data_IF_272778813540
#
_entry.id   IF_272778813540
#
_cell.length_a   1.000
_cell.length_b   1.000
_cell.length_c   1.000
_cell.angle_alpha   90.00
_cell.angle_beta   90.00
_cell.angle_gamma   90.00
#
_symmetry.space_group_name_H-M   'P 1'
#
loop_
_entity.id
_entity.type
_entity.pdbx_description
1 polymer ?
#
# COMPACT_ATOMS: atom_id res chain seq x y z
N UNK A 1 -19.45 9.59 6.83
CA UNK A 1 -17.62 9.78 7.52
C UNK A 1 -16.38 8.71 6.90
N UNK A 2 -16.66 7.78 7.41
CA UNK A 2 -14.93 6.67 7.10
C UNK A 2 -14.88 6.66 5.29
N UNK A 3 -15.84 6.64 4.86
CA UNK A 3 -15.20 6.55 3.04
C UNK A 3 -14.74 7.78 3.02
N UNK A 4 -14.99 8.86 3.19
CA UNK A 4 -14.24 10.21 2.86
C UNK A 4 -12.63 10.65 3.77
N UNK A 5 -12.43 10.11 4.77
CA UNK A 5 -11.14 9.99 5.46
C UNK A 5 -10.38 9.14 4.50
N UNK A 6 -11.13 7.88 4.18
CA UNK A 6 -10.15 6.87 3.34
C UNK A 6 -10.38 7.37 1.78
N UNK A 7 -10.67 7.84 1.51
CA UNK A 7 -10.61 8.63 0.24
C UNK A 7 -9.76 9.96 0.20
N UNK A 8 -9.81 10.92 1.44
CA UNK A 8 -8.79 11.84 1.41
C UNK A 8 -7.53 10.94 1.56
N UNK A 9 -7.03 9.91 2.37
CA UNK A 9 -5.64 9.58 2.50
C UNK A 9 -5.18 8.62 1.23
N UNK A 10 -6.13 8.37 0.20
CA UNK A 10 -6.08 7.31 -0.70
C UNK A 10 -5.46 8.68 -1.73
N UNK A 11 -6.11 9.54 -1.58
CA UNK A 11 -6.06 10.82 -3.13
C UNK A 11 -4.53 11.43 -2.55
N UNK A 12 -4.00 11.59 -1.22
CA UNK A 12 -2.79 11.81 -0.49
C UNK A 12 -1.60 11.27 -1.29
N UNK A 13 -1.95 9.64 -1.22
CA UNK A 13 -0.67 8.47 -1.05
C UNK A 13 -0.76 8.76 -2.85
N UNK A 14 -1.34 8.57 -3.38
CA UNK A 14 -1.87 8.41 -5.04
C UNK A 14 -0.94 9.68 -5.88
N UNK A 15 -1.27 11.23 -5.13
CA UNK A 15 -0.37 12.24 -5.55
C UNK A 15 1.02 12.14 -4.94
N UNK A 16 1.68 11.38 -3.94
CA UNK A 16 2.77 10.94 -4.06
C UNK A 16 3.66 10.19 -4.65
N UNK A 17 2.79 8.79 -5.12
CA UNK A 17 3.14 8.13 -5.90
C UNK A 17 3.03 8.26 -7.18
N UNK A 18 2.27 9.05 -7.65
CA UNK A 18 2.48 9.67 -9.37
C UNK A 18 3.88 10.50 -9.58
N UNK A 19 4.46 10.60 -8.55
CA UNK A 19 5.26 11.76 -8.95
C UNK A 19 6.81 10.40 -9.29
N UNK A 20 6.58 9.04 -8.96
CA UNK A 20 7.59 7.89 -9.23
C UNK A 20 7.24 7.17 -10.37
N UNK A 21 6.25 7.72 -11.05
CA UNK A 21 5.78 6.94 -12.51
C UNK A 21 5.40 5.30 -11.99
N UNK A 22 4.37 5.22 -11.16
CA UNK A 22 4.02 4.02 -10.70
C UNK A 22 3.52 2.97 -11.98
N UNK A 23 4.54 1.95 -11.84
CA UNK A 23 4.06 0.99 -12.76
C UNK A 23 2.67 -0.36 -12.15
N UNK A 24 2.48 -0.94 -13.44
CA UNK A 24 1.53 -2.35 -13.32
C UNK A 24 2.08 -3.12 -12.07
N UNK A 25 1.18 -3.12 -11.43
CA UNK A 25 1.58 -4.34 -9.92
C UNK A 25 2.24 -4.03 -9.13
N UNK A 26 1.34 -2.88 -8.01
CA UNK A 26 1.53 -1.71 -7.04
C UNK A 26 1.18 -2.88 -6.11
N UNK A 27 2.49 -3.34 -4.47
CA UNK A 27 2.22 -3.77 -3.80
C UNK A 27 2.07 -3.08 -2.29
N UNK A 28 0.81 -3.17 -1.46
CA UNK A 28 0.49 -2.59 0.20
C UNK A 28 0.64 -3.06 1.25
N UNK A 29 2.00 -2.84 1.92
CA UNK A 29 2.26 -3.49 2.91
C UNK A 29 2.21 -2.18 4.41
N UNK A 30 2.52 -2.76 5.56
CA UNK A 30 2.84 -1.86 6.64
C UNK A 30 0.94 -2.36 7.84
N UNK A 31 0.57 -1.81 8.41
CA UNK A 31 -0.91 -1.81 9.31
C UNK A 31 -1.73 -2.15 8.97
N UNK A 32 -2.07 -0.20 8.03
CA UNK A 32 -3.15 0.13 7.03
C UNK A 32 -3.41 -0.60 6.10
N UNK A 33 -2.64 -1.58 5.19
CA UNK A 33 -3.28 -3.14 4.40
C UNK A 33 -3.91 -3.75 4.99
N UNK A 34 -4.25 -4.16 6.37
CA UNK A 34 -5.21 -4.62 6.99
C UNK A 34 -6.40 -4.36 6.91
N UNK A 35 -6.96 -2.67 6.42
CA UNK A 35 -8.13 -2.20 6.41
C UNK A 35 -8.61 -2.15 5.19
N UNK A 36 -9.27 -3.11 4.72
CA UNK A 36 -10.28 -3.36 3.56
C UNK A 36 -11.19 -1.83 3.38
N UNK A 37 -10.88 -1.29 3.99
CA UNK A 37 -11.44 0.22 3.56
C UNK A 37 -10.88 1.08 2.89
N UNK A 38 -9.48 1.02 3.31
CA UNK A 38 -8.40 1.97 2.39
C UNK A 38 -8.20 0.99 1.42
N UNK A 39 -8.04 -0.14 1.49
CA UNK A 39 -7.50 -1.00 0.09
C UNK A 39 -8.52 -0.93 -0.88
N UNK A 40 -9.72 -0.48 -0.92
CA UNK A 40 -10.59 -0.11 -2.08
C UNK A 40 -10.95 0.86 -2.65
N UNK A 41 -10.45 2.25 -1.11
CA UNK A 41 -9.93 3.39 -1.59
C UNK A 41 -8.83 3.59 -2.68
N UNK A 42 -7.67 2.83 -1.53
CA UNK A 42 -6.55 3.24 -2.84
C UNK A 42 -6.69 2.73 -4.63
N UNK A 43 -7.32 1.24 -4.47
CA UNK A 43 -7.72 0.52 -5.71
C UNK A 43 -8.46 1.24 -6.54
N UNK A 44 -9.95 1.74 -6.22
CA UNK A 44 -10.45 2.82 -6.70
C UNK A 44 -10.03 4.04 -7.40
N UNK A 45 -9.06 4.55 -6.55
CA UNK A 45 -8.24 5.60 -7.45
C UNK A 45 -6.69 5.28 -8.33
N UNK A 46 -6.20 4.06 -7.80
CA UNK A 46 -4.91 3.55 -8.68
C UNK A 46 -5.63 2.81 -10.15
N UNK A 47 -7.19 2.33 -10.04
CA UNK A 47 -7.63 1.82 -11.28
C UNK A 47 -7.30 0.57 -11.80
N UNK A 48 -6.41 0.15 -10.23
CA UNK A 48 -5.77 -1.26 -10.37
C UNK A 48 -5.77 -2.30 -9.31
N UNK A 49 -5.54 -3.34 -9.28
CA UNK A 49 -5.81 -4.43 -7.63
C UNK A 49 -4.23 -3.78 -6.90
N UNK A 50 -4.35 -4.13 -5.60
CA UNK A 50 -3.48 -4.12 -5.10
C UNK A 50 -2.67 -5.50 -4.77
N UNK A 51 -1.47 -5.64 -4.68
CA UNK A 51 -0.90 -6.95 -3.99
C UNK A 51 -0.64 -6.82 -2.76
N UNK A 52 -1.85 -7.48 -1.54
CA UNK A 52 -1.73 -7.59 -0.26
C UNK A 52 -1.04 -8.90 -0.44
N UNK A 53 0.23 -8.79 0.99
CA UNK A 53 0.96 -10.50 1.11
C UNK A 53 0.49 -10.92 2.09
N UNK A 54 0.37 -11.82 2.97
CA UNK A 54 -0.14 -12.39 3.83
C UNK A 54 0.16 -11.75 5.44
N UNK A 55 0.78 -11.72 5.50
CA UNK A 55 1.62 -10.52 6.87
C UNK A 55 2.18 -9.18 6.27
N UNK A 56 1.04 -8.07 5.92
CA UNK A 56 1.65 -7.13 5.56
C UNK A 56 2.48 -6.03 6.72
N UNK A 57 2.13 -6.22 7.44
CA UNK A 57 2.78 -5.78 8.89
C UNK A 57 4.16 -5.80 9.07
N UNK A 58 4.43 -7.17 9.11
CA UNK A 58 5.88 -7.93 9.06
C UNK A 58 6.74 -7.68 7.88
N UNK A 59 6.69 -6.91 6.56
CA UNK A 59 7.39 -6.72 5.18
C UNK A 59 8.17 -5.84 5.37
N UNK A 60 8.09 -4.74 6.61
CA UNK A 60 9.76 -4.08 6.80
C UNK A 60 10.53 -5.09 7.66
N UNK A 61 9.89 -5.78 8.59
CA UNK A 61 11.20 -6.36 9.37
C UNK A 61 11.33 -8.02 8.43
N UNK A 62 11.07 -8.19 8.19
CA UNK A 62 11.58 -8.80 6.67
C UNK A 62 12.57 -8.60 5.98
N UNK A 63 12.06 -7.46 5.50
CA UNK A 63 13.25 -6.45 4.48
C UNK A 63 14.64 -6.17 5.25
N UNK A 64 14.79 -5.66 6.57
CA UNK A 64 15.50 -5.98 7.43
C UNK A 64 16.07 -7.14 7.51
N UNK A 65 15.79 -7.99 8.10
CA UNK A 65 15.91 -9.48 8.01
C UNK A 65 16.88 -9.90 6.77
N UNK A 66 16.28 -9.92 5.36
CA UNK A 66 16.94 -10.04 4.43
C UNK A 66 18.05 -9.37 4.35
N UNK A 67 18.38 -7.94 4.32
CA UNK A 67 19.11 -7.29 4.30
C UNK A 67 20.73 -7.58 5.02
N UNK A 68 20.05 -7.62 6.21
CA UNK A 68 21.06 -8.68 7.22
C UNK A 68 21.58 -9.59 7.01
N UNK A 69 20.76 -10.67 6.47
CA UNK A 69 21.12 -12.01 6.16
C UNK A 69 22.14 -11.93 4.73
N UNK A 70 22.97 -10.88 3.64
CA UNK A 70 23.33 -10.56 3.09
C UNK A 70 23.00 -11.15 1.53
N UNK A 71 21.35 -11.26 1.20
CA UNK A 71 20.76 -11.65 -0.14
C UNK A 71 19.88 -9.98 -0.39
#
# INVERSE_FOLDING_TARGET
ITRGIHMSIAKRILGMAKRLSVKKEVAFTGGVAKNKGMIKALEELLGDKLRIPPDPQLVGALGAALIASGR
#
